data_IF_719121879548
#
_entry.id   IF_719121879548
#
_cell.length_a   1.000
_cell.length_b   1.000
_cell.length_c   1.000
_cell.angle_alpha   90.00
_cell.angle_beta   90.00
_cell.angle_gamma   90.00
#
_symmetry.space_group_name_H-M   'P 1'
#
loop_
_entity.id
_entity.type
_entity.pdbx_description
1 polymer ?
#
# COMPACT_ATOMS: atom_id res chain seq x y z
N UNK A 1 -14.17 15.70 70.66
CA UNK A 1 -14.88 16.84 70.95
C UNK A 1 -16.59 16.14 71.37
N UNK A 2 -17.42 16.95 72.29
CA UNK A 2 -18.26 16.24 72.92
C UNK A 2 -18.92 17.16 71.67
N UNK A 3 -20.87 16.84 71.50
CA UNK A 3 -21.16 17.01 70.49
C UNK A 3 -22.73 17.72 70.97
N UNK A 4 -23.14 18.47 70.93
CA UNK A 4 -24.39 19.23 71.96
C UNK A 4 -25.15 19.46 70.60
N UNK A 5 -26.65 18.99 71.04
CA UNK A 5 -27.65 19.52 71.10
C UNK A 5 -27.93 20.93 70.42
N UNK A 6 -28.91 20.88 69.12
CA UNK A 6 -29.15 21.98 68.37
C UNK A 6 -30.23 22.77 69.39
N UNK A 7 -30.17 23.92 69.93
CA UNK A 7 -31.09 24.72 70.53
C UNK A 7 -32.61 24.59 69.13
N UNK A 8 -33.89 24.74 70.56
CA UNK A 8 -35.17 24.54 69.75
C UNK A 8 -35.77 25.86 70.27
N UNK A 9 -36.93 26.30 69.75
CA UNK A 9 -37.85 27.61 69.43
C UNK A 9 -39.13 26.66 70.37
N UNK A 10 -39.29 25.49 70.42
CA UNK A 10 -40.39 25.03 71.12
C UNK A 10 -40.45 24.90 72.35
N UNK A 11 -39.50 25.10 72.92
CA UNK A 11 -39.07 25.58 74.47
C UNK A 11 -39.24 23.74 75.19
N UNK A 12 -38.45 22.55 74.21
CA UNK A 12 -38.17 21.48 74.58
C UNK A 12 -36.66 21.50 75.21
N UNK A 13 -36.42 20.76 76.16
CA UNK A 13 -35.34 20.40 77.19
C UNK A 13 -34.73 19.65 76.05
N UNK A 14 -33.35 20.74 75.78
CA UNK A 14 -32.22 20.40 74.95
C UNK A 14 -31.08 19.48 75.74
N UNK A 15 -30.73 17.56 75.61
CA UNK A 15 -30.08 17.35 76.08
C UNK A 15 -28.51 17.62 76.21
N UNK A 16 -27.99 17.49 77.59
CA UNK A 16 -26.66 17.54 77.77
C UNK A 16 -25.41 17.30 76.80
N UNK A 17 -24.78 17.75 76.71
CA UNK A 17 -23.13 17.53 75.95
C UNK A 17 -23.16 16.21 76.09
N UNK A 18 -22.68 15.94 74.98
CA UNK A 18 -22.44 14.02 74.79
C UNK A 18 -20.87 13.88 75.33
N UNK A 19 -20.51 12.86 76.30
CA UNK A 19 -19.19 12.04 76.57
C UNK A 19 -18.43 11.77 74.98
N UNK A 20 -16.90 11.51 75.21
CA UNK A 20 -16.21 11.05 73.98
C UNK A 20 -15.78 10.06 74.72
N UNK A 21 -15.88 8.38 74.03
CA UNK A 21 -16.91 8.17 73.41
C UNK A 21 -18.32 8.88 73.90
N UNK A 22 -19.36 8.70 72.93
CA UNK A 22 -20.70 8.57 73.09
C UNK A 22 -21.41 7.34 73.36
N UNK A 23 -21.98 7.66 74.81
CA UNK A 23 -22.96 6.00 74.81
C UNK A 23 -24.04 5.90 74.62
N UNK A 24 -24.64 4.57 74.60
CA UNK A 24 -26.02 4.25 73.72
C UNK A 24 -27.15 4.98 74.52
N UNK A 25 -26.74 5.23 76.02
CA UNK A 25 -27.86 6.13 76.71
C UNK A 25 -28.03 7.13 75.72
N UNK A 26 -26.96 8.12 75.99
CA UNK A 26 -26.77 9.44 74.76
C UNK A 26 -26.97 9.56 73.73
N UNK A 27 -27.53 7.90 72.97
CA UNK A 27 -27.86 8.50 71.66
C UNK A 27 -29.52 7.94 72.22
N UNK A 28 -29.72 7.76 72.84
CA UNK A 28 -31.38 7.18 73.64
C UNK A 28 -31.75 8.44 73.80
N UNK A 29 -31.52 9.57 74.61
CA UNK A 29 -31.48 10.96 74.90
C UNK A 29 -31.86 11.61 73.89
N UNK A 30 -30.41 11.94 72.68
CA UNK A 30 -31.15 12.45 70.99
C UNK A 30 -32.22 11.69 70.85
N UNK A 31 -32.44 10.48 70.59
CA UNK A 31 -33.38 10.05 70.18
C UNK A 31 -34.97 10.59 70.78
N UNK A 32 -34.64 10.73 71.67
CA UNK A 32 -35.83 11.40 72.53
C UNK A 32 -35.91 12.84 72.18
N UNK A 33 -35.40 13.60 72.43
CA UNK A 33 -35.22 14.84 71.96
C UNK A 33 -35.80 15.34 70.82
N UNK A 34 -35.46 14.08 69.64
CA UNK A 34 -35.68 14.47 68.21
C UNK A 34 -37.24 13.68 68.35
N UNK A 35 -38.06 12.64 68.58
CA UNK A 35 -39.25 12.55 69.12
C UNK A 35 -40.12 13.35 69.86
N UNK A 36 -39.66 13.94 70.54
CA UNK A 36 -40.10 15.19 71.20
C UNK A 36 -40.29 16.39 70.18
N UNK A 37 -39.57 16.81 69.41
CA UNK A 37 -39.68 18.06 68.46
C UNK A 37 -40.58 17.69 67.65
N UNK A 38 -40.49 16.47 66.82
CA UNK A 38 -41.21 15.71 65.82
C UNK A 38 -43.24 16.17 66.45
N UNK A 39 -43.17 15.53 67.78
CA UNK A 39 -44.53 15.48 68.06
C UNK A 39 -45.18 17.08 68.55
N UNK A 40 -44.17 17.73 68.46
CA UNK A 40 -44.67 19.29 69.07
C UNK A 40 -44.72 20.47 67.67
N UNK A 41 -44.24 19.82 66.62
CA UNK A 41 -45.05 20.09 65.21
C UNK A 41 -45.68 19.54 64.55
N UNK A 42 -46.31 19.03 64.98
CA UNK A 42 -47.60 17.92 64.65
C UNK A 42 -48.90 18.56 65.85
N UNK A 43 -48.35 19.23 66.72
CA UNK A 43 -49.68 19.24 67.94
C UNK A 43 -49.82 20.85 68.29
N UNK A 44 -51.26 21.03 68.24
CA UNK A 44 -51.90 22.87 68.27
C UNK A 44 -51.92 22.96 69.67
N UNK A 45 -50.80 22.78 70.71
CA UNK A 45 -51.29 23.03 72.14
C UNK A 45 -50.23 24.68 71.98
N UNK A 46 -50.25 25.28 72.75
CA UNK A 46 -49.65 26.87 73.50
C UNK A 46 -47.72 26.68 73.52
N UNK A 47 -47.68 25.89 72.76
CA UNK A 47 -46.26 25.92 72.31
C UNK A 47 -46.26 26.08 70.85
N UNK A 48 -45.06 26.98 70.99
CA UNK A 48 -44.67 27.08 69.82
C UNK A 48 -44.15 26.04 68.82
N UNK A 49 -44.54 25.43 67.47
CA UNK A 49 -44.41 24.61 67.02
C UNK A 49 -42.57 24.45 66.19
N UNK A 50 -42.46 22.95 66.31
CA UNK A 50 -41.29 23.20 65.87
C UNK A 50 -40.97 23.20 64.58
N UNK A 51 -40.20 23.78 63.96
CA UNK A 51 -39.72 24.06 62.39
C UNK A 51 -39.26 23.11 61.71
N UNK A 52 -38.87 22.62 60.74
CA UNK A 52 -38.46 21.51 59.76
C UNK A 52 -36.78 21.63 60.08
N UNK A 53 -36.32 23.11 60.07
CA UNK A 53 -34.72 22.61 60.11
C UNK A 53 -34.50 22.79 61.77
N UNK A 54 -35.59 22.79 62.82
CA UNK A 54 -35.18 22.23 63.82
C UNK A 54 -34.90 20.34 63.42
N UNK A 55 -35.36 20.23 63.56
CA UNK A 55 -36.42 18.69 63.29
C UNK A 55 -34.90 18.33 62.28
N UNK A 56 -34.52 18.79 61.30
CA UNK A 56 -33.58 18.26 60.47
C UNK A 56 -31.91 18.25 61.22
N UNK A 57 -31.77 19.63 62.18
CA UNK A 57 -31.06 19.43 63.35
C UNK A 57 -30.79 18.70 63.96
N UNK A 58 -31.68 18.48 64.90
CA UNK A 58 -31.98 17.36 65.91
C UNK A 58 -31.66 15.73 65.14
N UNK A 59 -32.33 15.54 63.81
CA UNK A 59 -31.88 14.36 63.01
C UNK A 59 -30.26 14.13 63.05
N UNK A 60 -29.85 15.23 62.29
CA UNK A 60 -28.38 15.37 62.37
C UNK A 60 -27.45 14.95 63.30
N UNK A 61 -27.79 15.20 64.56
CA UNK A 61 -27.48 15.26 66.05
C UNK A 61 -27.65 14.03 66.23
N UNK A 62 -28.81 13.53 66.34
CA UNK A 62 -28.72 11.98 66.78
C UNK A 62 -27.53 10.70 65.37
N UNK A 63 -27.67 11.33 64.12
CA UNK A 63 -27.07 10.29 63.47
C UNK A 63 -25.59 10.76 64.14
N UNK A 64 -25.04 11.58 64.44
CA UNK A 64 -23.64 12.09 64.59
C UNK A 64 -23.41 11.28 65.99
N UNK A 65 -23.90 11.58 66.88
CA UNK A 65 -23.86 10.42 67.95
C UNK A 65 -23.97 8.86 67.87
N UNK A 66 -24.69 8.74 67.34
CA UNK A 66 -25.05 7.22 66.85
C UNK A 66 -23.73 6.66 66.16
N UNK A 67 -23.46 7.53 65.25
CA UNK A 67 -22.35 6.52 64.58
C UNK A 67 -20.69 7.06 65.35
N UNK A 68 -20.65 7.86 65.76
CA UNK A 68 -19.35 7.68 66.97
C UNK A 68 -19.70 6.86 68.11
N UNK A 69 -20.98 6.65 68.68
CA UNK A 69 -21.51 5.60 70.13
C UNK A 69 -20.82 4.06 69.06
N UNK A 70 -21.02 3.70 67.74
CA UNK A 70 -21.34 2.40 67.11
C UNK A 70 -19.88 2.20 67.35
N UNK A 71 -19.20 0.84 68.09
CA UNK A 71 -18.49 -0.14 67.91
C UNK A 71 -17.76 -0.27 66.39
N UNK A 72 -15.91 0.00 66.55
CA UNK A 72 -15.60 -0.34 65.35
C UNK A 72 -15.61 -1.89 64.99
N UNK A 73 -17.46 -2.51 65.41
CA UNK A 73 -17.67 -3.94 64.57
C UNK A 73 -17.55 -4.44 63.82
N UNK A 74 -16.19 -5.24 63.70
CA UNK A 74 -15.89 -6.21 61.96
C UNK A 74 -17.28 -6.50 61.26
N UNK A 75 -16.87 -6.20 59.91
CA UNK A 75 -18.44 -6.30 59.38
C UNK A 75 -19.16 -7.60 59.46
N UNK A 76 -20.54 -7.60 59.39
CA UNK A 76 -21.13 -8.63 59.97
C UNK A 76 -20.91 -10.07 59.53
N UNK A 77 -21.37 -11.54 60.13
CA UNK A 77 -20.79 -12.63 59.47
C UNK A 77 -21.64 -12.57 58.03
N UNK A 78 -22.73 -12.08 57.81
CA UNK A 78 -23.30 -12.15 56.55
C UNK A 78 -22.60 -11.57 55.20
N UNK A 79 -21.63 -10.85 55.69
CA UNK A 79 -20.96 -10.08 54.84
C UNK A 79 -19.54 -10.78 53.88
N UNK A 80 -19.10 -11.36 55.32
CA UNK A 80 -17.77 -12.25 54.26
C UNK A 80 -18.01 -13.11 53.59
N UNK A 81 -19.26 -13.93 52.96
CA UNK A 81 -19.30 -14.03 51.39
C UNK A 81 -19.30 -13.39 50.38
N UNK A 82 -19.72 -12.13 50.88
CA UNK A 82 -20.30 -10.89 49.66
C UNK A 82 -18.66 -10.28 49.76
N UNK A 83 -17.67 -9.98 50.68
CA UNK A 83 -16.25 -9.99 50.88
C UNK A 83 -15.40 -10.65 49.87
N UNK A 84 -15.62 -12.13 50.01
CA UNK A 84 -15.03 -12.95 49.28
C UNK A 84 -15.22 -12.98 47.61
N UNK A 85 -16.78 -12.91 47.65
CA UNK A 85 -16.65 -12.60 45.74
C UNK A 85 -16.47 -11.24 45.33
N UNK A 86 -16.38 -10.31 45.78
CA UNK A 86 -15.88 -9.28 45.58
C UNK A 86 -14.56 -9.22 44.85
N UNK A 87 -13.37 -9.86 46.10
CA UNK A 87 -12.26 -10.30 45.49
C UNK A 87 -12.29 -11.19 44.18
N UNK A 88 -12.87 -12.47 44.34
CA UNK A 88 -13.09 -13.10 42.92
C UNK A 88 -13.28 -12.40 42.01
N UNK A 89 -13.99 -11.09 41.89
CA UNK A 89 -14.48 -10.33 40.98
C UNK A 89 -13.18 -9.38 40.84
N UNK A 90 -12.89 -8.64 41.51
CA UNK A 90 -11.23 -8.42 41.23
C UNK A 90 -10.58 -9.12 40.65
N UNK A 91 -9.91 -10.33 41.02
CA UNK A 91 -9.11 -10.68 40.35
C UNK A 91 -9.54 -11.71 38.88
N UNK A 92 -10.91 -11.86 38.58
CA UNK A 92 -11.61 -11.89 37.19
C UNK A 92 -11.30 -10.84 36.37
N UNK A 93 -11.29 -9.52 37.27
CA UNK A 93 -10.99 -8.70 35.85
C UNK A 93 -9.83 -8.20 35.59
N UNK A 94 -9.04 -8.46 36.82
CA UNK A 94 -7.41 -8.45 36.51
C UNK A 94 -7.24 -9.75 35.48
N UNK A 95 -7.47 -10.45 35.24
CA UNK A 95 -7.39 -11.76 34.45
C UNK A 95 -8.09 -11.41 32.85
N UNK A 96 -9.44 -10.59 32.62
CA UNK A 96 -9.57 -10.10 31.62
C UNK A 96 -9.23 -9.02 31.20
N UNK A 97 -8.14 -7.71 31.79
CA UNK A 97 -7.34 -6.91 31.30
C UNK A 97 -6.10 -7.51 30.91
N UNK A 98 -5.25 -8.41 31.51
CA UNK A 98 -4.54 -9.12 31.08
C UNK A 98 -4.43 -9.92 29.92
N UNK A 99 -5.65 -10.49 29.82
CA UNK A 99 -5.86 -10.66 28.30
C UNK A 99 -6.03 -10.18 27.32
N UNK A 100 -6.63 -8.90 27.84
CA UNK A 100 -6.71 -7.57 27.15
C UNK A 100 -5.94 -7.09 26.15
N UNK A 101 -4.76 -7.14 27.02
CA UNK A 101 -3.47 -6.41 26.91
C UNK A 101 -2.61 -7.69 26.15
N UNK A 102 -2.80 -8.68 26.29
CA UNK A 102 -2.05 -9.71 25.59
C UNK A 102 -2.69 -9.51 24.15
N UNK A 103 -4.17 -9.96 24.21
CA UNK A 103 -4.57 -9.44 22.67
C UNK A 103 -3.84 -7.59 22.16
N UNK A 104 -3.96 -7.27 22.37
CA UNK A 104 -3.61 -5.56 21.97
C UNK A 104 -2.06 -5.65 21.66
N UNK A 105 -1.17 -7.00 22.07
CA UNK A 105 0.40 -6.52 21.82
C UNK A 105 0.23 -7.52 20.45
N UNK A 106 -0.48 -8.90 20.36
CA UNK A 106 -0.53 -9.78 19.63
C UNK A 106 -0.97 -8.86 18.17
N UNK A 107 -1.95 -8.02 18.13
CA UNK A 107 -2.67 -7.17 17.05
C UNK A 107 -1.29 -6.67 16.69
N UNK A 108 -0.58 -5.70 17.61
CA UNK A 108 0.38 -4.70 17.19
C UNK A 108 1.32 -5.37 16.72
N UNK A 109 1.72 -6.63 16.96
CA UNK A 109 2.89 -7.66 16.03
C UNK A 109 2.40 -8.15 14.61
N UNK A 110 1.18 -8.33 14.55
CA UNK A 110 0.67 -8.68 13.43
C UNK A 110 0.28 -7.67 12.66
N UNK A 111 -0.27 -6.71 12.92
CA UNK A 111 -0.07 -5.18 12.17
C UNK A 111 1.21 -5.06 11.40
N UNK A 112 2.26 -4.97 12.09
CA UNK A 112 3.89 -4.86 12.17
C UNK A 112 4.20 -5.51 11.26
N UNK A 113 4.18 -7.10 11.29
CA UNK A 113 4.17 -7.82 10.33
C UNK A 113 3.61 -7.80 8.64
N UNK A 114 2.76 -7.79 8.82
CA UNK A 114 1.86 -7.57 7.88
C UNK A 114 2.17 -6.12 6.85
N UNK A 115 2.04 -5.26 7.77
CA UNK A 115 2.74 -3.89 7.32
C UNK A 115 4.52 -4.12 6.12
N UNK A 116 5.05 -4.59 7.03
CA UNK A 116 6.31 -5.29 6.84
C UNK A 116 5.94 -6.55 5.09
N UNK A 117 5.71 -7.11 5.56
CA UNK A 117 5.49 -8.16 4.28
C UNK A 117 4.86 -7.01 3.29
N UNK A 118 3.67 -6.36 3.33
CA UNK A 118 3.25 -5.30 2.33
C UNK A 118 4.59 -4.47 1.62
N UNK A 119 5.02 -4.04 2.17
CA UNK A 119 6.21 -2.97 1.63
C UNK A 119 7.30 -3.97 0.63
N UNK A 120 7.76 -5.03 1.60
CA UNK A 120 8.69 -5.97 0.78
C UNK A 120 8.47 -6.51 -0.38
N UNK A 121 6.69 -6.82 -0.44
CA UNK A 121 6.37 -7.22 -2.16
C UNK A 121 5.91 -5.93 -2.69
N UNK A 122 5.88 -5.26 -2.34
CA UNK A 122 5.34 -3.52 -3.15
C UNK A 122 7.16 -3.82 -4.15
N UNK A 123 8.22 -3.64 -3.49
CA UNK A 123 9.57 -3.21 -3.47
C UNK A 123 9.79 -3.92 -4.70
N UNK A 124 9.77 -5.67 -4.21
CA UNK A 124 9.69 -6.58 -5.22
C UNK A 124 9.48 -6.73 -6.50
N UNK A 125 8.09 -6.00 -6.41
CA UNK A 125 7.43 -5.61 -7.86
C UNK A 125 7.43 -4.81 -8.40
N UNK A 126 8.65 -3.80 -7.73
CA UNK A 126 9.25 -2.52 -8.25
C UNK A 126 10.20 -3.09 -8.91
N UNK A 127 10.89 -3.58 -8.43
CA UNK A 127 12.00 -4.35 -8.95
C UNK A 127 12.00 -5.12 -10.30
N UNK A 128 11.06 -5.75 -9.91
CA UNK A 128 10.32 -6.66 -11.49
C UNK A 128 10.30 -5.83 -12.50
N UNK A 129 9.20 -5.11 -12.64
CA UNK A 129 8.67 -4.16 -13.22
C UNK A 129 9.95 -3.21 -13.94
N UNK A 130 11.25 -3.10 -12.94
CA UNK A 130 12.30 -2.17 -13.79
C UNK A 130 12.73 -3.57 -14.64
N UNK A 131 12.83 -4.41 -13.88
CA UNK A 131 13.51 -5.56 -14.73
C UNK A 131 12.82 -5.85 -16.20
N UNK A 132 11.84 -6.10 -16.12
CA UNK A 132 10.53 -6.22 -17.56
C UNK A 132 11.31 -4.96 -18.40
N UNK A 133 11.06 -3.72 -17.70
CA UNK A 133 11.18 -2.33 -19.01
C UNK A 133 12.54 -2.16 -19.34
N UNK A 134 13.44 -2.48 -18.65
CA UNK A 134 15.25 -2.54 -19.08
C UNK A 134 14.77 -4.01 -20.35
N UNK A 135 14.61 -5.05 -20.00
CA UNK A 135 14.14 -6.42 -21.45
C UNK A 135 13.52 -5.77 -21.99
N UNK A 136 12.53 -5.23 -21.85
CA UNK A 136 11.73 -4.80 -23.19
C UNK A 136 12.47 -3.25 -23.82
N UNK A 137 13.12 -2.87 -23.75
CA UNK A 137 14.62 -1.56 -24.21
C UNK A 137 15.32 -2.48 -25.02
N UNK A 138 15.85 -3.53 -24.18
CA UNK A 138 16.80 -4.51 -24.82
C UNK A 138 16.59 -5.09 -26.03
N UNK A 139 15.34 -5.63 -26.19
CA UNK A 139 14.75 -6.08 -27.19
C UNK A 139 14.94 -5.08 -28.64
N UNK A 140 13.68 -4.03 -28.20
CA UNK A 140 13.64 -3.08 -28.88
C UNK A 140 14.82 -2.51 -30.07
N UNK A 141 16.00 -2.52 -28.93
CA UNK A 141 17.19 -1.79 -29.64
C UNK A 141 17.67 -3.02 -30.53
N UNK A 142 17.81 -4.59 -29.96
CA UNK A 142 18.38 -5.77 -30.77
C UNK A 142 17.70 -5.72 -32.09
N UNK A 143 16.07 -5.56 -31.62
CA UNK A 143 15.25 -5.68 -32.81
C UNK A 143 15.79 -4.12 -34.42
N UNK A 144 15.73 -3.23 -33.87
CA UNK A 144 16.14 -2.51 -34.50
C UNK A 144 17.28 -2.14 -35.13
N UNK A 145 18.34 -3.23 -34.38
CA UNK A 145 19.46 -3.11 -35.07
C UNK A 145 19.61 -4.11 -36.53
N UNK A 146 18.96 -5.61 -35.73
CA UNK A 146 19.06 -7.18 -36.75
C UNK A 146 17.90 -5.96 -37.78
N UNK A 147 17.19 -5.70 -37.95
CA UNK A 147 16.13 -4.78 -38.91
C UNK A 147 16.39 -3.66 -39.90
N UNK A 148 17.70 -3.13 -39.15
CA UNK A 148 18.67 -2.21 -40.16
C UNK A 148 20.19 -2.86 -41.00
N UNK A 149 20.69 -4.01 -40.26
CA UNK A 149 21.18 -4.76 -41.08
C UNK A 149 20.90 -5.26 -42.13
N UNK A 150 19.75 -5.78 -41.65
CA UNK A 150 18.97 -6.76 -42.84
C UNK A 150 18.75 -6.37 -43.60
N UNK A 151 18.42 -4.66 -43.71
CA UNK A 151 17.83 -4.05 -44.74
C UNK A 151 19.00 -3.28 -45.35
N UNK A 152 19.97 -3.13 -44.90
CA UNK A 152 21.63 -2.59 -45.14
C UNK A 152 22.17 -3.82 -46.29
N UNK A 153 22.17 -4.77 -46.01
CA UNK A 153 22.26 -6.32 -46.84
C UNK A 153 21.71 -6.32 -47.56
N UNK A 154 20.41 -6.43 -47.58
CA UNK A 154 19.07 -6.59 -48.46
C UNK A 154 19.39 -5.29 -49.66
N UNK A 155 19.76 -4.41 -49.75
CA UNK A 155 20.18 -3.71 -50.18
C UNK A 155 21.91 -3.57 -51.10
N UNK A 156 22.60 -3.94 -50.53
CA UNK A 156 23.99 -4.29 -50.79
C UNK A 156 23.83 -5.85 -51.57
N UNK A 157 23.07 -6.50 -51.69
CA UNK A 157 23.12 -7.84 -52.66
C UNK A 157 22.21 -7.52 -53.91
N UNK A 158 21.12 -6.39 -53.43
CA UNK A 158 20.50 -5.76 -54.67
C UNK A 158 21.39 -4.91 -55.39
N UNK A 159 22.07 -4.32 -54.99
CA UNK A 159 23.07 -3.29 -55.95
C UNK A 159 24.10 -4.60 -56.47
N UNK A 160 24.30 -5.23 -55.65
CA UNK A 160 25.46 -6.04 -56.54
C UNK A 160 24.67 -7.07 -57.61
N UNK A 161 23.53 -7.29 -57.32
CA UNK A 161 22.96 -8.20 -58.31
C UNK A 161 22.91 -6.89 -59.31
N UNK A 162 22.26 -6.06 -59.76
CA UNK A 162 22.42 -4.89 -61.10
C UNK A 162 23.81 -4.97 -61.58
N UNK A 163 25.08 -4.45 -60.81
CA UNK A 163 25.87 -4.77 -61.75
C UNK A 163 26.59 -5.88 -61.73
N UNK A 164 25.92 -7.27 -61.55
CA UNK A 164 26.09 -7.98 -62.58
C UNK A 164 25.82 -8.24 -63.46
N UNK A 165 24.74 -7.71 -63.42
CA UNK A 165 23.44 -8.03 -64.55
C UNK A 165 24.45 -6.82 -65.39
N UNK A 166 24.35 -5.84 -65.13
CA UNK A 166 25.14 -4.95 -66.09
C UNK A 166 26.08 -5.00 -66.84
N UNK A 167 27.31 -6.12 -66.25
CA UNK A 167 28.39 -6.40 -66.60
C UNK A 167 28.28 -7.90 -67.93
N UNK A 168 27.69 -8.75 -67.60
CA UNK A 168 26.48 -9.77 -68.29
C UNK A 168 26.27 -9.16 -70.01
N UNK A 169 25.34 -7.89 -69.28
CA UNK A 169 24.74 -7.14 -71.10
C UNK A 169 25.78 -6.92 -71.26
N UNK A 170 27.00 -6.00 -70.90
CA UNK A 170 28.47 -5.61 -71.28
C UNK A 170 29.33 -6.92 -72.34
N UNK A 171 29.01 -8.08 -71.51
CA UNK A 171 29.64 -8.58 -72.00
C UNK A 171 29.01 -9.74 -73.23
N UNK A 172 27.70 -9.77 -73.66
CA UNK A 172 27.25 -10.25 -74.41
C UNK A 172 27.09 -8.92 -75.59
N UNK A 173 27.38 -7.37 -75.68
CA UNK A 173 27.69 -6.98 -76.39
C UNK A 173 28.78 -6.91 -76.91
N UNK A 174 30.12 -7.17 -76.31
CA UNK A 174 31.18 -7.55 -77.15
C UNK A 174 31.42 -8.55 -77.56
N UNK A 175 30.70 -9.54 -77.53
CA UNK A 175 30.71 -10.71 -78.13
C UNK A 175 29.96 -10.82 -79.45
N UNK A 176 28.53 -9.81 -79.38
CA UNK A 176 28.17 -9.44 -80.55
C UNK A 176 28.84 -9.21 -81.50
N UNK A 177 29.94 -7.86 -81.10
CA UNK A 177 30.73 -7.39 -82.00
C UNK A 177 31.80 -8.21 -82.52
N UNK A 178 32.43 -8.57 -82.01
CA UNK A 178 33.32 -9.60 -82.13
C UNK A 178 33.15 -10.31 -83.43
N UNK A 179 31.58 -11.27 -82.99
CA UNK A 179 30.91 -11.88 -84.15
C UNK A 179 30.92 -11.65 -85.68
N UNK A 180 30.26 -10.15 -85.08
CA UNK A 180 30.02 -8.84 -86.64
C UNK A 180 31.51 -9.38 -87.15
N UNK A 181 32.19 -8.26 -86.39
CA UNK A 181 34.08 -8.43 -87.03
C UNK A 181 34.61 -9.55 -87.53
N UNK A 182 34.44 -10.90 -87.12
CA UNK A 182 34.34 -11.84 -88.00
C UNK A 182 33.69 -12.39 -88.62
N UNK A 183 32.56 -11.55 -89.16
CA UNK A 183 31.87 -12.48 -90.36
C UNK A 183 32.42 -11.32 -91.21
N UNK A 184 32.33 -10.00 -91.00
CA UNK A 184 33.11 -9.07 -92.29
C UNK A 184 34.85 -9.40 -92.61
N UNK A 185 35.30 -10.31 -91.98
CA UNK A 185 36.70 -10.51 -92.12
C UNK A 185 36.68 -11.92 -93.14
N UNK A 186 35.69 -12.74 -92.16
CA UNK A 186 35.43 -13.67 -93.48
C UNK A 186 34.69 -13.81 -94.76
N UNK A 187 33.87 -12.71 -94.92
CA UNK A 187 33.28 -11.78 -96.38
C UNK A 187 34.66 -11.50 -97.25
N UNK A 188 35.89 -10.83 -96.34
CA UNK A 188 36.73 -10.24 -97.21
C UNK A 188 37.97 -11.33 -97.16
N UNK A 189 38.14 -12.51 -96.66
CA UNK A 189 38.79 -13.35 -97.22
C UNK A 189 37.87 -14.29 -98.24
N UNK A 190 36.90 -14.55 -98.33
CA UNK A 190 35.88 -14.96 -99.45
C UNK A 190 36.41 -14.10 -101.00
N UNK A 191 36.48 -12.69 -100.65
CA UNK A 191 36.43 -12.09 -101.25
C UNK A 191 38.20 -11.99 -102.48
N UNK A 192 38.89 -12.22 -101.31
CA UNK A 192 40.14 -12.49 -101.81
C UNK A 192 40.73 -14.06 -103.05
N UNK A 193 39.83 -15.18 -102.72
CA UNK A 193 39.82 -16.12 -103.44
C UNK A 193 39.04 -15.86 -104.56
N UNK A 194 38.49 -14.83 -104.85
CA UNK A 194 37.27 -14.50 -106.44
C UNK A 194 38.53 -13.37 -107.17
N UNK A 195 39.24 -13.10 -107.09
CA UNK A 195 40.39 -12.66 -107.90
C UNK A 195 41.02 -13.56 -108.72
N UNK A 196 40.00 -13.79 -109.90
CA UNK A 196 40.50 -14.23 -110.85
C UNK A 196 41.69 -13.47 -111.57
N UNK A 197 42.65 -14.19 -112.07
CA UNK A 197 43.98 -13.65 -112.16
C UNK A 197 44.19 -12.87 -113.23
N UNK A 198 44.68 -11.29 -112.75
CA UNK A 198 44.62 -10.39 -114.36
C UNK A 198 45.12 -11.16 -115.60
N UNK A 199 44.46 -11.52 -116.50
CA UNK A 199 45.19 -12.18 -117.20
C UNK A 199 46.30 -10.24 -117.96
N UNK A 200 47.68 -11.25 -117.89
CA UNK A 200 48.45 -10.27 -118.28
C UNK A 200 47.76 -9.14 -119.54
N UNK A 201 47.59 -8.14 -120.08
CA UNK A 201 47.81 -7.44 -120.71
C UNK A 201 48.53 -7.43 -121.93
N UNK A 202 49.83 -7.53 -121.53
CA UNK A 202 51.30 -7.45 -121.54
C UNK A 202 51.78 -8.44 -121.91
N UNK A 203 52.39 -9.38 -122.61
CA UNK A 203 53.25 -10.38 -123.37
C UNK A 203 54.19 -10.03 -122.25
N UNK A 204 54.94 -11.27 -122.27
CA UNK A 204 56.98 -11.70 -121.88
C UNK A 204 57.68 -9.94 -122.34
N UNK A 205 57.34 -9.37 -123.11
CA UNK A 205 58.30 -8.13 -124.03
C UNK A 205 57.50 -6.88 -122.99
N UNK A 206 56.39 -6.78 -122.39
CA UNK A 206 55.76 -5.87 -122.33
C UNK A 206 54.65 -4.96 -123.10
N UNK A 207 55.04 -5.28 -124.23
CA UNK A 207 53.81 -4.68 -125.57
C UNK A 207 52.47 -5.89 -124.92
N UNK A 208 51.26 -4.64 -125.41
CA UNK A 208 50.08 -4.80 -125.61
C UNK A 208 50.08 -6.49 -126.14
N UNK A 209 49.11 -7.55 -125.76
CA UNK A 209 48.59 -8.55 -126.72
C UNK A 209 48.03 -8.33 -127.56
N UNK A 210 48.47 -8.48 -128.84
CA UNK A 210 47.24 -8.14 -129.49
C UNK A 210 45.50 -8.70 -129.72
N UNK A 211 44.61 -7.19 -129.90
CA UNK A 211 43.12 -7.61 -129.52
C UNK A 211 42.72 -8.46 -130.46
N UNK A 212 42.12 -9.52 -130.17
CA UNK A 212 41.32 -10.67 -130.91
C UNK A 212 40.10 -10.12 -131.12
N UNK A 213 39.53 -9.28 -132.39
CA UNK A 213 38.54 -9.61 -132.64
C UNK A 213 38.09 -10.82 -133.68
N UNK A 214 37.33 -11.67 -132.79
CA UNK A 214 36.53 -12.79 -133.14
C UNK A 214 35.38 -11.84 -133.85
N UNK A 215 35.16 -12.75 -135.00
CA UNK A 215 33.44 -12.40 -135.28
C UNK A 215 31.81 -12.46 -135.05
#
# INVERSE_FOLDING_TARGET
MAISAPPNSSGISVPPPTQNPPTLAEVGEAQHYLDNLLRVGAASSNMQPSTNVEVGGATLYVHEIATKCAPQIAAPPWFAPIAAQLIHLTTNVDNLNNTVNNLSDNYNNLNHIVNNNYNNLNNAVDNLNNTVNNLSDNYNNLHNTVNNNYNNLSNAVNNLSNTVTNLEATVDARFTGLERSMAVLQNFTKGYGLLTPYNNILNDAGAPLPLVCDP
#
